data_IF_071238242195
#
_entry.id   IF_071238242195
#
_cell.length_a   1.000
_cell.length_b   1.000
_cell.length_c   1.000
_cell.angle_alpha   90.00
_cell.angle_beta   90.00
_cell.angle_gamma   90.00
#
_symmetry.space_group_name_H-M   'P 1'
#
loop_
_entity.id
_entity.type
_entity.pdbx_description
1 polymer ?
#
# COMPACT_ATOMS: atom_id res chain seq x y z
N UNK A 1 5.18 25.48 19.76
CA UNK A 1 4.87 23.99 20.05
C UNK A 1 4.56 23.94 18.93
N UNK A 2 4.10 22.69 18.47
CA UNK A 2 3.96 22.54 16.80
C UNK A 2 2.20 22.55 16.99
N UNK A 3 2.09 23.31 16.04
CA UNK A 3 0.56 23.82 16.19
C UNK A 3 -0.56 23.41 14.99
N UNK A 4 0.19 22.34 13.88
CA UNK A 4 -0.51 21.77 12.92
C UNK A 4 -1.61 20.76 13.50
N UNK A 5 -2.59 20.36 12.26
CA UNK A 5 -3.36 19.45 12.36
C UNK A 5 -2.76 18.06 12.92
N UNK A 6 -3.04 17.39 13.89
CA UNK A 6 -2.97 15.78 14.37
C UNK A 6 -3.87 14.79 13.80
N UNK A 7 -5.08 15.10 12.88
CA UNK A 7 -6.09 13.88 12.76
C UNK A 7 -5.88 14.63 11.39
N UNK A 8 -5.97 13.37 10.42
CA UNK A 8 -6.52 13.50 9.12
C UNK A 8 -7.72 12.58 8.35
N UNK A 9 -8.34 12.83 7.90
CA UNK A 9 -9.68 11.64 7.56
C UNK A 9 -8.74 11.21 6.30
N UNK A 10 -8.97 9.74 6.57
CA UNK A 10 -9.16 8.68 5.17
C UNK A 10 -10.45 7.82 4.96
N UNK A 11 -10.57 7.39 3.97
CA UNK A 11 -11.67 6.74 3.59
C UNK A 11 -11.38 5.26 4.97
N UNK A 12 -12.55 4.62 5.36
CA UNK A 12 -12.61 3.69 6.19
C UNK A 12 -11.70 2.51 6.12
N UNK A 13 -12.56 2.60 4.79
CA UNK A 13 -11.67 0.59 4.39
C UNK A 13 -10.26 1.14 3.58
N UNK A 14 -9.93 2.03 4.00
CA UNK A 14 -7.58 1.85 3.91
C UNK A 14 -7.86 1.26 4.99
N UNK A 15 -7.83 1.50 6.24
CA UNK A 15 -7.71 0.86 7.41
C UNK A 15 -6.79 -0.93 6.95
N UNK A 16 -7.60 -1.51 6.25
CA UNK A 16 -7.50 -2.65 6.47
C UNK A 16 -5.99 -2.55 5.12
N UNK A 17 -4.78 -1.89 4.55
CA UNK A 17 -4.20 -2.18 3.78
C UNK A 17 -2.92 -1.86 4.27
N UNK A 18 -2.78 -1.06 5.56
CA UNK A 18 -1.39 -0.68 5.47
C UNK A 18 -0.83 -1.86 6.44
N UNK A 19 0.39 -2.54 6.24
CA UNK A 19 0.91 -3.72 6.56
C UNK A 19 2.45 -3.34 6.09
N UNK A 20 3.24 -5.01 6.37
CA UNK A 20 4.52 -4.78 5.49
C UNK A 20 4.04 -6.29 4.72
N UNK A 21 4.21 -6.32 3.24
CA UNK A 21 3.91 -7.17 2.53
C UNK A 21 5.10 -8.23 1.65
N UNK A 22 5.11 -9.47 1.96
CA UNK A 22 6.31 -9.95 1.75
C UNK A 22 5.94 -11.16 0.27
N UNK A 23 7.18 -11.69 -0.45
CA UNK A 23 7.43 -12.53 -1.42
C UNK A 23 8.42 -13.01 -1.06
N UNK A 24 8.46 -14.31 -2.09
CA UNK A 24 9.63 -15.00 -2.51
C UNK A 24 10.38 -14.72 -3.73
N UNK A 25 10.14 -13.17 -4.36
CA UNK A 25 10.72 -13.01 -5.36
C UNK A 25 12.26 -12.11 -4.73
N UNK A 26 13.48 -12.79 -5.32
CA UNK A 26 14.58 -12.35 -5.64
C UNK A 26 14.96 -10.78 -5.89
N UNK A 27 13.84 -10.23 -6.50
CA UNK A 27 14.12 -9.12 -7.35
C UNK A 27 13.60 -7.72 -6.49
N UNK A 28 12.25 -8.20 -5.63
CA UNK A 28 11.24 -7.53 -5.43
C UNK A 28 10.98 -8.30 -4.12
N UNK A 29 11.75 -8.60 -2.82
CA UNK A 29 11.36 -9.32 -1.65
C UNK A 29 9.76 -8.82 -0.66
N UNK A 30 10.03 -7.26 -0.75
CA UNK A 30 8.97 -7.22 0.35
C UNK A 30 8.62 -5.35 -0.19
N UNK A 31 7.53 -4.85 0.37
CA UNK A 31 7.17 -3.08 0.32
C UNK A 31 6.52 -3.39 1.74
N UNK A 32 6.06 -1.90 2.14
CA UNK A 32 5.31 -1.29 2.99
C UNK A 32 4.09 -0.56 2.53
N UNK A 33 3.21 -0.81 2.97
CA UNK A 33 1.70 0.05 2.97
C UNK A 33 1.32 0.92 4.40
N UNK A 34 1.52 2.44 4.44
CA UNK A 34 1.40 3.00 5.19
C UNK A 34 -0.14 3.99 4.77
N UNK A 35 -0.88 4.53 6.37
CA UNK A 35 -1.37 5.66 5.80
C UNK A 35 -0.24 7.07 6.29
N UNK A 36 -0.88 8.08 6.06
CA UNK A 36 0.48 8.75 6.72
C UNK A 36 -0.50 10.32 6.02
N UNK A 37 -0.98 11.01 6.86
CA UNK A 37 -1.80 11.92 6.94
C UNK A 37 -3.08 11.60 6.39
N UNK A 38 -3.62 11.83 5.18
CA UNK A 38 -4.87 11.67 4.47
C UNK A 38 -4.23 10.82 3.43
N UNK A 39 -3.49 10.40 3.53
CA UNK A 39 -2.79 9.50 1.63
C UNK A 39 -2.26 8.12 2.26
N UNK A 40 -2.69 7.02 1.59
CA UNK A 40 -1.98 6.05 1.56
C UNK A 40 -0.83 5.78 0.51
N UNK A 41 -0.04 5.17 1.32
CA UNK A 41 1.18 4.86 0.16
C UNK A 41 2.14 3.95 0.04
N UNK A 42 3.01 3.57 -0.53
CA UNK A 42 3.39 2.64 -0.78
C UNK A 42 5.00 2.95 -0.32
N UNK A 43 5.42 2.40 -0.03
CA UNK A 43 6.89 2.43 0.53
C UNK A 43 8.16 0.86 -0.31
N UNK A 44 8.80 1.28 -0.90
CA UNK A 44 9.85 0.46 -1.32
C UNK A 44 11.02 -0.30 -0.67
N UNK A 45 11.55 -1.04 -0.58
CA UNK A 45 12.84 -1.18 0.14
C UNK A 45 14.17 -0.62 0.27
N UNK A 46 13.69 0.21 -1.08
CA UNK A 46 14.86 1.27 -1.72
C UNK A 46 14.76 2.50 -0.63
N UNK A 47 13.53 2.83 -0.05
CA UNK A 47 12.76 3.86 0.97
C UNK A 47 12.00 4.95 -0.92
N UNK A 48 12.18 4.16 -1.81
CA UNK A 48 11.25 5.10 -2.72
C UNK A 48 9.86 4.85 -2.36
N UNK A 49 9.02 6.38 -1.85
CA UNK A 49 7.54 5.93 -1.63
C UNK A 49 6.73 6.47 -2.65
N UNK A 50 5.83 5.88 -3.09
CA UNK A 50 4.66 6.32 -4.25
C UNK A 50 2.78 6.52 -3.35
N UNK A 51 2.41 7.47 -3.67
CA UNK A 51 1.05 7.74 -3.43
C UNK A 51 0.40 6.49 -4.25
N UNK A 52 -0.81 6.17 -3.22
CA UNK A 52 -1.61 5.05 -3.97
C UNK A 52 -3.25 5.79 -4.06
N UNK A 53 -3.28 6.20 -5.10
CA UNK A 53 -4.42 6.29 -5.92
C UNK A 53 -5.46 5.67 -6.05
N UNK A 54 -6.87 5.70 -5.13
CA UNK A 54 -7.61 4.79 -6.23
C UNK A 54 -7.95 4.27 -7.58
N UNK A 55 -8.15 3.61 -7.93
CA UNK A 55 -8.15 3.24 -9.45
C UNK A 55 -8.71 2.00 -9.45
N UNK A 56 -10.31 1.70 -9.79
CA UNK A 56 -10.82 0.56 -10.03
C UNK A 56 -10.96 -0.15 -8.90
N UNK A 57 -10.80 -1.34 -9.12
CA UNK A 57 -10.75 -2.52 -8.06
C UNK A 57 -9.55 -2.40 -6.98
N UNK A 58 -8.54 -1.31 -7.13
CA UNK A 58 -7.12 -1.37 -6.33
C UNK A 58 -7.11 0.28 -6.61
N UNK A 59 -5.50 0.27 -6.79
CA UNK A 59 -4.76 1.64 -6.89
C UNK A 59 -3.48 1.51 -7.45
N UNK A 60 -3.68 2.77 -8.47
CA UNK A 60 -2.34 2.95 -9.27
C UNK A 60 -1.01 3.67 -8.36
N UNK A 61 0.18 3.33 -8.38
CA UNK A 61 1.37 3.90 -7.51
C UNK A 61 1.90 4.66 -8.47
N UNK A 62 1.93 5.63 -7.59
CA UNK A 62 2.40 7.47 -8.58
C UNK A 62 1.69 8.14 -8.83
N UNK A 63 2.48 9.33 -9.38
CA UNK A 63 1.15 10.22 -9.63
C UNK A 63 1.53 10.10 -11.08
N UNK A 64 2.21 9.63 -11.93
CA UNK A 64 1.91 9.58 -13.34
C UNK A 64 0.34 8.87 -13.69
N UNK A 65 -0.58 9.73 -14.03
CA UNK A 65 -1.91 9.16 -14.86
C UNK A 65 -1.68 7.89 -15.74
N UNK A 66 -0.42 7.97 -16.43
CA UNK A 66 -0.82 6.93 -17.14
C UNK A 66 0.50 6.40 -17.18
N UNK A 67 1.17 5.98 -16.27
CA UNK A 67 1.44 4.90 -15.29
C UNK A 67 0.65 3.33 -15.15
N UNK A 68 1.21 2.52 -15.98
CA UNK A 68 0.20 0.87 -16.11
C UNK A 68 0.71 0.18 -14.24
N UNK A 69 1.14 0.94 -13.35
CA UNK A 69 1.86 0.30 -12.36
C UNK A 69 0.46 0.42 -11.27
N UNK A 70 -0.39 -0.83 -10.96
CA UNK A 70 -1.37 -1.08 -10.20
C UNK A 70 -0.73 -1.63 -8.71
N UNK A 71 -1.31 -1.62 -8.14
CA UNK A 71 -1.70 -2.66 -6.72
C UNK A 71 -2.94 -2.55 -6.48
N UNK A 72 -3.38 -3.90 -6.10
CA UNK A 72 -4.78 -4.69 -5.90
C UNK A 72 -4.47 -5.32 -4.15
N UNK A 73 -5.38 -5.34 -3.37
CA UNK A 73 -5.46 -5.48 -1.91
C UNK A 73 -6.63 -6.87 -2.17
N UNK A 74 -6.31 -7.99 -1.69
CA UNK A 74 -7.89 -9.03 -0.94
C UNK A 74 -7.53 -9.62 -0.71
N UNK A 75 -8.04 -10.92 0.04
CA UNK A 75 -7.98 -11.59 1.08
C UNK A 75 -8.08 -10.79 2.32
N UNK A 76 -9.55 -9.90 2.45
CA UNK A 76 -9.41 -9.34 3.94
C UNK A 76 -9.87 -10.45 4.93
N UNK A 77 -9.45 -10.75 5.96
CA UNK A 77 -10.12 -11.32 6.86
C UNK A 77 -9.68 -10.24 8.26
N UNK A 78 -10.81 -10.58 9.32
CA UNK A 78 -10.21 -9.51 10.29
C UNK A 78 -10.39 -7.74 9.85
N UNK A 79 -10.97 -7.63 9.14
CA UNK A 79 -10.47 -6.16 8.93
C UNK A 79 -8.80 -5.95 7.86
N UNK A 80 -7.93 -6.81 7.68
CA UNK A 80 -7.20 -6.87 7.57
C UNK A 80 -6.70 -7.72 6.05
N UNK A 81 -6.29 -6.89 5.08
CA UNK A 81 -5.67 -7.22 3.74
C UNK A 81 -4.69 -8.05 4.05
N UNK A 82 -4.46 -9.88 3.37
CA UNK A 82 -3.49 -10.72 3.80
C UNK A 82 -2.89 -10.50 2.55
N UNK A 83 -3.62 -10.46 1.61
CA UNK A 83 -2.68 -10.33 0.09
C UNK A 83 -2.64 -9.30 -0.83
N UNK A 84 -1.51 -8.64 -1.01
CA UNK A 84 -1.56 -7.33 -2.21
C UNK A 84 -0.91 -8.24 -3.26
N UNK A 85 -1.14 -7.65 -4.66
CA UNK A 85 -1.49 -8.16 -5.91
C UNK A 85 -0.52 -7.00 -6.85
N UNK A 86 0.63 -7.13 -7.86
CA UNK A 86 1.00 -6.10 -8.62
C UNK A 86 0.45 -6.56 -9.53
N UNK A 87 1.06 -5.06 -10.68
CA UNK A 87 0.52 -5.26 -11.89
C UNK A 87 1.39 -6.10 -12.95
N UNK A 88 2.30 -6.62 -12.26
CA UNK A 88 3.44 -7.82 -12.80
C UNK A 88 2.71 -9.14 -12.78
N UNK A 89 1.89 -9.20 -12.01
CA UNK A 89 0.85 -10.63 -11.30
C UNK A 89 1.90 -11.30 -10.36
N UNK A 90 2.85 -10.61 -9.41
CA UNK A 90 4.04 -10.97 -8.53
C UNK A 90 2.51 -10.53 -7.10
N UNK A 91 2.20 -11.68 -6.19
CA UNK A 91 1.58 -11.91 -4.92
C UNK A 91 2.74 -11.39 -3.56
N UNK A 92 2.46 -10.43 -2.91
CA UNK A 92 3.02 -10.80 -1.55
C UNK A 92 1.75 -11.11 -0.45
N UNK A 93 2.57 -11.24 0.58
CA UNK A 93 1.80 -11.52 1.74
C UNK A 93 2.35 -10.71 2.43
N UNK A 94 0.75 -9.90 3.37
CA UNK A 94 1.14 -9.62 5.02
C UNK A 94 1.78 -10.84 5.53
N UNK A 95 2.81 -9.77 6.36
CA UNK A 95 3.96 -10.68 7.07
C UNK A 95 3.62 -9.32 8.66
N UNK A 96 3.98 -10.78 9.63
CA UNK A 96 3.63 -10.20 11.22
C UNK A 96 4.87 -8.97 11.55
N UNK A 97 5.90 -9.00 10.58
CA UNK A 97 6.92 -8.04 11.63
C UNK A 97 7.22 -6.99 10.81
N UNK A 98 7.14 -5.84 11.71
CA UNK A 98 6.81 -4.36 11.32
C UNK A 98 7.75 -4.22 10.20
#
# INVERSE_FOLDING_TARGET
>A
AYEGARTFETPPEWDAYPGHYRSWNPWLSNFRVVIRKSDLLLIWPSGYEYPLTPDDDGFRSGDDPASPEHIAFDTIVDGQALRARLAGGADYYRFFTP
#
